data_IF_092024777086
#
_entry.id   IF_092024777086
#
_cell.length_a   1.000
_cell.length_b   1.000
_cell.length_c   1.000
_cell.angle_alpha   90.00
_cell.angle_beta   90.00
_cell.angle_gamma   90.00
#
_symmetry.space_group_name_H-M   'P 1'
#
loop_
_entity.id
_entity.type
_entity.pdbx_description
1 polymer ?
#
# COMPACT_ATOMS: atom_id res chain seq x y z
N UNK A 1 -22.43 12.54 14.07
CA UNK A 1 -21.28 11.36 13.29
C UNK A 1 -20.59 10.64 14.60
N UNK A 2 -20.26 11.01 15.22
CA UNK A 2 -19.12 10.35 16.22
C UNK A 2 -20.26 9.39 17.18
N UNK A 3 -20.62 10.28 17.93
CA UNK A 3 -22.14 9.77 19.05
C UNK A 3 -22.43 8.68 18.53
N UNK A 4 -22.93 8.45 16.75
CA UNK A 4 -23.83 7.40 16.69
C UNK A 4 -22.73 6.07 15.87
N UNK A 5 -21.39 6.59 16.15
CA UNK A 5 -20.48 5.69 15.41
C UNK A 5 -20.35 4.80 17.02
N UNK A 6 -19.84 5.72 17.90
CA UNK A 6 -19.49 4.95 19.55
C UNK A 6 -20.94 3.83 20.23
N UNK A 7 -22.01 4.78 19.67
CA UNK A 7 -23.31 3.85 20.03
C UNK A 7 -23.40 2.55 19.47
N UNK A 8 -22.46 2.44 18.40
CA UNK A 8 -22.53 0.95 17.85
C UNK A 8 -21.94 0.10 18.17
N UNK A 9 -20.61 -0.11 19.35
CA UNK A 9 -19.96 -0.88 19.61
C UNK A 9 -20.64 -1.42 20.57
N UNK A 10 -20.85 -2.82 20.15
CA UNK A 10 -21.69 -3.78 20.99
C UNK A 10 -20.86 -4.95 21.13
N UNK A 11 -19.14 -5.15 20.69
CA UNK A 11 -18.63 -6.24 21.50
C UNK A 11 -17.69 -5.83 21.68
N UNK A 12 -16.72 -6.83 22.30
CA UNK A 12 -15.49 -6.16 22.95
C UNK A 12 -14.63 -6.07 21.58
N UNK A 13 -14.73 -6.74 20.94
CA UNK A 13 -13.86 -6.19 19.39
C UNK A 13 -13.90 -4.75 18.88
N UNK A 14 -15.39 -4.24 18.97
CA UNK A 14 -15.69 -2.92 18.42
C UNK A 14 -14.86 -2.06 19.56
N UNK A 15 -15.09 -2.62 21.19
CA UNK A 15 -14.47 -0.93 21.79
C UNK A 15 -13.29 -1.23 21.67
N UNK A 16 -12.40 -2.85 21.62
CA UNK A 16 -10.64 -2.56 21.14
C UNK A 16 -10.39 -1.84 19.72
N UNK A 17 -11.29 -1.75 19.21
CA UNK A 17 -11.08 -0.49 18.01
C UNK A 17 -11.35 0.77 18.45
N UNK A 18 -12.17 1.10 19.09
CA UNK A 18 -12.68 2.71 19.81
C UNK A 18 -11.32 2.42 19.98
N UNK A 19 -10.99 1.98 20.80
CA UNK A 19 -9.58 2.47 21.77
C UNK A 19 -8.25 2.36 21.58
N UNK A 20 -8.05 1.36 19.95
CA UNK A 20 -7.04 1.61 18.96
C UNK A 20 -7.01 3.01 18.59
N UNK A 21 -7.97 3.48 17.74
CA UNK A 21 -8.74 5.08 17.34
C UNK A 21 -8.29 5.87 17.99
N UNK A 22 -8.05 5.61 19.78
CA UNK A 22 -8.04 6.87 20.35
C UNK A 22 -6.77 7.05 21.16
N UNK A 23 -5.83 6.09 20.78
CA UNK A 23 -4.04 6.18 20.94
C UNK A 23 -4.32 7.36 20.57
N UNK A 24 -3.41 7.84 21.04
CA UNK A 24 -2.57 8.77 20.77
C UNK A 24 -1.11 8.48 19.99
N UNK A 25 -0.68 8.65 18.49
CA UNK A 25 0.31 8.15 18.05
C UNK A 25 1.25 8.61 18.93
N UNK A 26 1.90 7.75 19.45
CA UNK A 26 2.47 8.30 20.49
C UNK A 26 3.88 8.54 19.10
N UNK A 27 5.00 9.20 19.37
CA UNK A 27 6.40 9.34 18.61
C UNK A 27 7.02 8.24 19.29
N UNK A 28 7.51 7.06 17.90
CA UNK A 28 7.72 5.84 18.33
C UNK A 28 9.50 6.46 18.63
N UNK A 29 10.04 5.80 19.42
CA UNK A 29 11.45 6.04 20.07
C UNK A 29 11.93 5.61 18.87
N UNK A 30 12.83 6.25 18.30
CA UNK A 30 13.68 5.98 16.93
C UNK A 30 15.05 4.94 17.69
N UNK A 31 14.87 3.97 17.44
CA UNK A 31 16.05 2.40 17.47
C UNK A 31 17.33 2.27 17.06
N UNK A 32 18.08 4.17 16.83
CA UNK A 32 19.18 4.60 16.12
C UNK A 32 19.74 5.19 17.21
N UNK A 33 20.93 5.06 17.49
CA UNK A 33 21.70 5.67 18.58
C UNK A 33 23.06 6.52 17.58
N UNK A 34 22.86 7.33 18.03
CA UNK A 34 23.63 8.61 17.49
C UNK A 34 25.32 8.88 18.48
N UNK A 35 26.27 9.53 18.28
CA UNK A 35 27.15 9.81 19.20
C UNK A 35 26.31 10.40 20.37
N UNK A 36 25.49 11.63 20.08
CA UNK A 36 24.53 12.26 21.19
C UNK A 36 23.54 11.49 21.80
N UNK A 37 23.17 10.40 21.64
CA UNK A 37 21.95 9.57 22.38
C UNK A 37 21.52 8.96 21.04
N UNK A 38 20.50 8.31 21.48
CA UNK A 38 18.98 7.61 20.68
C UNK A 38 18.46 8.66 19.63
N UNK A 39 18.04 8.06 18.56
CA UNK A 39 17.06 9.24 18.05
C UNK A 39 15.61 9.23 18.36
N UNK A 40 15.15 10.25 18.55
CA UNK A 40 13.70 10.35 19.18
C UNK A 40 12.68 10.23 18.36
N UNK A 41 12.57 10.38 16.94
CA UNK A 41 11.41 10.19 16.11
C UNK A 41 11.72 9.63 14.76
N UNK A 42 10.89 8.58 13.72
CA UNK A 42 11.46 8.05 13.19
C UNK A 42 11.93 8.88 11.81
N UNK A 43 11.35 9.99 11.67
CA UNK A 43 12.44 11.05 11.06
C UNK A 43 13.82 11.60 11.22
N UNK A 44 14.23 11.48 12.43
CA UNK A 44 15.54 11.40 13.16
C UNK A 44 16.33 9.99 12.55
N UNK A 45 15.75 9.08 12.89
CA UNK A 45 16.24 7.90 12.24
C UNK A 45 16.44 7.82 10.69
N UNK A 46 15.65 8.19 9.88
CA UNK A 46 15.37 8.18 8.28
C UNK A 46 17.07 9.55 8.43
N UNK A 47 16.86 10.10 8.57
CA UNK A 47 17.95 11.56 8.08
C UNK A 47 19.17 10.93 8.59
N UNK A 48 19.27 9.73 9.74
CA UNK A 48 21.01 9.10 10.13
C UNK A 48 21.36 8.23 9.32
N UNK A 49 20.27 7.57 9.05
CA UNK A 49 20.81 6.11 7.70
C UNK A 49 20.95 7.11 6.66
N UNK A 50 20.06 7.87 5.79
CA UNK A 50 20.40 9.00 4.87
C UNK A 50 21.77 9.44 4.91
N UNK A 51 22.19 9.88 6.11
CA UNK A 51 23.50 10.64 6.16
C UNK A 51 24.62 9.52 5.98
N UNK A 52 24.37 8.28 6.73
CA UNK A 52 25.19 7.52 6.90
C UNK A 52 25.88 6.70 5.48
N UNK A 53 24.87 6.25 5.12
CA UNK A 53 24.57 5.25 3.86
C UNK A 53 24.67 5.71 2.31
N UNK A 54 23.99 7.14 2.12
CA UNK A 54 23.90 7.67 1.36
C UNK A 54 24.68 9.27 1.10
N UNK A 55 25.82 9.95 1.59
CA UNK A 55 26.20 10.69 2.09
C UNK A 55 26.00 12.13 1.08
N UNK A 56 25.99 11.33 -0.71
CA UNK A 56 25.97 12.39 -1.99
C UNK A 56 24.81 12.22 -2.36
N UNK A 57 23.60 11.65 -1.62
CA UNK A 57 22.08 11.98 -2.20
C UNK A 57 21.64 13.53 -1.64
N UNK A 58 20.94 13.66 -3.27
CA UNK A 58 20.32 15.14 -3.13
C UNK A 58 18.64 15.02 -2.98
N UNK A 59 18.36 15.94 -1.91
CA UNK A 59 16.92 15.76 -1.51
C UNK A 59 16.04 16.49 -2.96
N UNK A 60 15.77 15.92 -3.54
CA UNK A 60 14.73 15.80 -5.15
C UNK A 60 13.66 16.47 -4.39
N UNK A 61 13.57 17.67 -4.10
CA UNK A 61 11.70 18.46 -3.42
C UNK A 61 11.24 18.86 -5.08
N UNK A 62 11.61 19.01 -6.00
CA UNK A 62 11.02 18.69 -7.46
C UNK A 62 9.92 17.18 -7.80
N UNK A 63 8.91 17.70 -7.96
CA UNK A 63 8.50 16.13 -8.07
C UNK A 63 8.45 16.05 -10.11
N UNK A 64 9.31 16.62 -10.70
CA UNK A 64 9.93 16.00 -11.72
C UNK A 64 10.83 14.86 -11.34
N UNK A 65 9.55 13.38 -11.24
CA UNK A 65 10.30 12.30 -12.02
C UNK A 65 9.80 12.68 -13.46
N UNK A 66 10.42 12.93 -14.16
CA UNK A 66 10.48 12.38 -15.80
C UNK A 66 9.48 11.35 -15.59
N UNK A 67 8.52 11.71 -15.79
CA UNK A 67 7.61 10.28 -16.68
C UNK A 67 8.54 9.54 -17.52
N UNK A 68 9.34 9.04 -16.77
CA UNK A 68 10.27 7.83 -17.40
C UNK A 68 8.78 6.94 -18.34
N UNK A 69 8.47 7.45 -19.29
CA UNK A 69 7.71 6.48 -20.39
C UNK A 69 8.39 5.17 -20.56
N UNK A 70 8.71 4.22 -19.42
CA UNK A 70 8.60 2.78 -19.75
C UNK A 70 8.08 2.47 -21.10
N UNK A 71 8.82 1.91 -21.92
CA UNK A 71 8.14 1.16 -23.03
C UNK A 71 7.81 0.35 -22.71
N UNK A 72 6.86 -0.45 -21.98
CA UNK A 72 6.86 -1.61 -21.60
C UNK A 72 6.16 -2.45 -22.45
N UNK A 73 7.11 -3.39 -22.94
CA UNK A 73 7.10 -4.69 -24.13
C UNK A 73 5.35 -5.27 -23.80
N UNK A 74 4.39 -4.29 -23.79
CA UNK A 74 3.28 -4.75 -24.42
C UNK A 74 2.32 -6.37 -24.79
N UNK A 75 3.41 -6.68 -25.77
CA UNK A 75 2.69 -7.97 -26.58
C UNK A 75 3.31 -8.93 -25.34
N UNK A 76 3.52 -8.68 -24.35
CA UNK A 76 3.79 -9.86 -23.30
C UNK A 76 2.48 -10.19 -22.42
N UNK A 77 0.97 -9.27 -22.60
CA UNK A 77 -0.07 -9.09 -21.89
C UNK A 77 -1.07 -9.90 -23.47
N UNK A 78 -1.60 -10.77 -23.01
CA UNK A 78 -2.76 -11.58 -23.87
C UNK A 78 -3.22 -12.16 -22.70
N UNK A 79 -4.93 -12.93 -23.57
CA UNK A 79 -5.69 -13.28 -22.68
C UNK A 79 -5.72 -14.50 -21.65
N UNK A 80 -4.70 -15.21 -22.33
CA UNK A 80 -4.44 -17.00 -21.68
C UNK A 80 -3.65 -16.19 -20.05
N UNK A 81 -2.62 -15.47 -20.25
CA UNK A 81 -1.91 -14.95 -19.21
C UNK A 81 -2.20 -14.23 -17.98
N UNK A 82 -3.91 -13.20 -18.65
CA UNK A 82 -4.61 -11.88 -18.16
C UNK A 82 -5.24 -13.06 -16.75
N UNK A 83 -5.81 -14.30 -17.69
CA UNK A 83 -6.69 -15.20 -16.85
C UNK A 83 -5.75 -16.29 -15.87
N UNK A 84 -4.91 -16.47 -16.56
CA UNK A 84 -3.85 -17.00 -15.51
C UNK A 84 -3.04 -16.24 -14.05
N UNK A 85 -2.77 -15.16 -14.36
CA UNK A 85 -2.82 -13.83 -13.15
C UNK A 85 -3.92 -13.91 -12.39
N UNK A 86 -5.13 -13.63 -12.87
CA UNK A 86 -6.59 -13.61 -11.70
C UNK A 86 -6.34 -14.90 -11.11
N UNK A 87 -6.29 -16.17 -11.94
CA UNK A 87 -5.89 -17.12 -11.03
C UNK A 87 -5.23 -17.56 -10.18
N UNK A 88 -3.96 -16.94 -10.26
CA UNK A 88 -2.73 -16.93 -8.89
C UNK A 88 -3.14 -16.24 -8.10
N UNK A 89 -4.28 -15.35 -7.73
CA UNK A 89 -4.70 -15.04 -6.67
C UNK A 89 -5.14 -16.09 -5.89
N UNK A 90 -4.65 -15.55 -4.35
CA UNK A 90 -5.57 -16.34 -3.37
C UNK A 90 -7.19 -16.07 -3.08
N UNK A 91 -8.17 -16.79 -3.53
CA UNK A 91 -9.59 -16.20 -4.20
C UNK A 91 -10.43 -15.38 -2.73
N UNK A 92 -10.13 -15.65 -1.76
CA UNK A 92 -11.00 -14.44 -0.40
C UNK A 92 -9.30 -13.64 0.50
N UNK A 93 -8.37 -12.79 -0.52
CA UNK A 93 -7.58 -12.46 0.18
C UNK A 93 -8.47 -10.81 0.25
N UNK A 94 -8.05 -9.84 0.96
CA UNK A 94 -8.88 -8.59 0.82
C UNK A 94 -8.41 -8.17 -0.64
N UNK A 95 -9.51 -6.99 -0.77
CA UNK A 95 -9.72 -6.40 -1.66
C UNK A 95 -8.77 -4.93 -1.63
N UNK A 96 -8.28 -4.18 -2.65
CA UNK A 96 -8.35 -3.18 -2.80
C UNK A 96 -8.88 -2.16 -2.59
N UNK A 97 -8.35 -0.46 -2.97
CA UNK A 97 -9.25 0.46 -3.09
C UNK A 97 -10.62 0.47 -3.15
N UNK A 98 -10.65 -0.30 -4.44
CA UNK A 98 -11.89 -0.49 -5.94
C UNK A 98 -13.10 -1.68 -4.68
N UNK A 99 -12.76 -2.55 -3.79
CA UNK A 99 -13.14 -3.29 -2.91
C UNK A 99 -13.74 -4.41 -3.53
N UNK A 100 -13.31 -5.18 -4.72
CA UNK A 100 -13.16 -6.25 -5.72
C UNK A 100 -12.16 -7.09 -5.08
N UNK A 101 -12.90 -8.69 -4.72
CA UNK A 101 -12.25 -9.43 -4.12
C UNK A 101 -11.45 -10.51 -5.41
N UNK A 102 -10.63 -10.95 -4.72
CA UNK A 102 -9.82 -11.94 -6.05
C UNK A 102 -10.84 -12.91 -6.54
N UNK A 103 -11.90 -13.44 -5.91
CA UNK A 103 -12.72 -14.79 -6.57
C UNK A 103 -13.42 -14.00 -7.84
N UNK A 104 -13.81 -12.44 -7.65
CA UNK A 104 -14.75 -11.87 -8.65
C UNK A 104 -14.07 -12.23 -9.78
N UNK A 105 -12.36 -11.57 -9.81
CA UNK A 105 -11.69 -11.66 -10.94
C UNK A 105 -11.54 -12.99 -11.36
N UNK A 106 -11.74 -14.16 -10.63
CA UNK A 106 -11.41 -15.66 -10.98
C UNK A 106 -12.37 -16.05 -11.94
N UNK A 107 -13.81 -15.37 -11.69
CA UNK A 107 -15.17 -16.13 -11.82
C UNK A 107 -15.45 -15.09 -13.80
N UNK A 108 -14.44 -13.89 -14.15
CA UNK A 108 -15.06 -13.53 -14.72
C UNK A 108 -15.40 -14.20 -16.27
N UNK A 109 -16.25 -13.86 -17.09
CA UNK A 109 -16.58 -14.06 -18.35
C UNK A 109 -15.17 -13.97 -19.67
N UNK A 110 -15.11 -14.86 -20.40
CA UNK A 110 -14.15 -14.55 -21.55
C UNK A 110 -14.40 -13.12 -21.99
N UNK A 111 -15.97 -12.57 -22.45
CA UNK A 111 -15.73 -10.77 -22.79
C UNK A 111 -15.27 -9.85 -22.07
N UNK A 112 -15.17 -10.04 -20.28
CA UNK A 112 -14.52 -9.45 -19.46
C UNK A 112 -13.32 -9.41 -19.67
N UNK A 113 -12.66 -10.45 -19.83
CA UNK A 113 -11.16 -11.15 -19.82
C UNK A 113 -10.41 -10.10 -21.42
N UNK A 114 -11.12 -10.55 -22.30
CA UNK A 114 -10.99 -9.85 -23.74
C UNK A 114 -11.07 -8.34 -23.48
N UNK A 115 -11.95 -7.57 -22.78
CA UNK A 115 -11.60 -6.12 -22.80
C UNK A 115 -10.92 -5.75 -21.50
N UNK A 116 -10.46 -6.65 -20.59
CA UNK A 116 -9.52 -6.17 -19.99
C UNK A 116 -8.11 -6.33 -20.71
N UNK A 117 -7.92 -7.37 -21.25
CA UNK A 117 -6.50 -7.59 -22.28
C UNK A 117 -6.52 -6.43 -23.14
N UNK A 118 -7.40 -5.69 -23.78
CA UNK A 118 -7.50 -4.38 -24.69
C UNK A 118 -7.21 -3.10 -24.59
N UNK A 119 -7.51 -3.20 -22.63
CA UNK A 119 -6.94 -2.09 -22.21
C UNK A 119 -5.39 -1.68 -21.93
N UNK A 120 -4.31 -2.92 -22.61
CA UNK A 120 -2.95 -2.58 -22.66
C UNK A 120 -2.65 -2.90 -23.63
N UNK A 121 -3.67 -3.27 -24.99
CA UNK A 121 -2.87 -2.82 -26.48
C UNK A 121 -3.13 -1.42 -26.92
#
# INVERSE_FOLDING_TARGET
AWRHFCSKAANAKDIAKLIKIQKPIEDSIGLLKKDDGYTQSPAQSLLVLMETHFPDSIINTTYDRPLQERSFNINYVNKNKVKESFNSFEPFKSSGPDGLKPVVLQQLGKNLISYITNLYE
#
